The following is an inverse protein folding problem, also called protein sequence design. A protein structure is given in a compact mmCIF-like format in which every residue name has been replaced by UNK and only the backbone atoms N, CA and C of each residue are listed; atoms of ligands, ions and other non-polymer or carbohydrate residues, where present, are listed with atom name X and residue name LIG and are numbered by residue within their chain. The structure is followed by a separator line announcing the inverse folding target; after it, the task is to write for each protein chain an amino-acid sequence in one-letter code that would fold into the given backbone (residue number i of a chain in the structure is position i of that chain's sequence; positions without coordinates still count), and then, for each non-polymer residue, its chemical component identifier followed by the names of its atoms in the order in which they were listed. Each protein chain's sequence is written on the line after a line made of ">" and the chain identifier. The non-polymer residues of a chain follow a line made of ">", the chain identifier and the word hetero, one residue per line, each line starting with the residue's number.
data_IF_936150007280
#
_entry.id   IF_936150007280
#
_cell.length_a   1.000
_cell.length_b   1.000
_cell.length_c   1.000
_cell.angle_alpha   90.00
_cell.angle_beta   90.00
_cell.angle_gamma   90.00
#
_symmetry.space_group_name_H-M   'P 1'
#
loop_
_entity.id
_entity.type
_entity.pdbx_description
1 polymer ?
#
# COMPACT_ATOMS: atom_id res chain seq x y z
N UNK A 1 4.77 12.58 8.93
CA UNK A 1 4.45 11.56 8.17
C UNK A 1 6.02 11.45 7.22
N UNK A 2 5.95 9.87 7.22
CA UNK A 2 7.84 9.41 6.66
C UNK A 2 7.08 8.85 5.24
N UNK A 3 7.80 9.65 3.97
CA UNK A 3 7.41 8.83 2.68
C UNK A 3 7.78 7.88 2.75
N UNK A 4 6.69 6.77 2.35
CA UNK A 4 6.67 4.99 2.36
C UNK A 4 7.32 4.83 1.02
N UNK A 5 7.36 5.88 -0.12
CA UNK A 5 8.27 5.74 -1.46
C UNK A 5 9.69 5.71 -1.06
N UNK A 6 9.71 6.66 -0.28
CA UNK A 6 11.30 6.90 0.34
C UNK A 6 12.09 5.48 0.73
N UNK A 7 11.51 5.21 2.10
CA UNK A 7 11.08 4.13 3.09
C UNK A 7 11.58 3.16 1.50
N UNK A 8 10.76 2.80 1.00
CA UNK A 8 10.84 1.22 -0.27
C UNK A 8 11.93 1.47 -0.95
N UNK A 9 12.56 2.47 -1.59
CA UNK A 9 13.55 2.94 -1.94
C UNK A 9 15.09 3.27 -1.39
N UNK A 10 14.94 3.09 0.04
CA UNK A 10 15.97 3.52 0.81
C UNK A 10 15.83 2.85 1.79
N UNK A 11 15.22 1.36 1.84
CA UNK A 11 15.33 0.95 3.39
C UNK A 11 16.35 0.79 4.61
N UNK A 12 17.50 0.58 3.76
CA UNK A 12 18.79 0.07 4.62
C UNK A 12 19.23 1.47 5.42
N UNK A 13 18.97 2.66 4.63
CA UNK A 13 19.31 3.99 4.91
C UNK A 13 18.23 4.40 6.51
N UNK A 14 17.08 3.86 5.92
CA UNK A 14 15.79 4.28 7.19
C UNK A 14 16.38 3.32 8.43
N UNK A 15 16.35 2.06 8.05
CA UNK A 15 16.55 1.22 9.18
C UNK A 15 18.35 1.34 9.83
N UNK A 16 19.27 1.94 9.15
CA UNK A 16 20.64 2.57 9.74
C UNK A 16 19.86 4.19 10.77
N UNK A 17 19.05 4.42 10.33
CA UNK A 17 18.51 6.34 11.29
C UNK A 17 18.11 5.46 12.20
N UNK A 18 17.15 4.59 12.57
CA UNK A 18 16.55 3.80 13.55
C UNK A 18 17.41 3.27 14.29
N UNK A 19 18.18 2.60 13.83
CA UNK A 19 19.62 2.05 14.98
C UNK A 19 20.23 3.12 15.54
N UNK A 20 20.41 3.92 14.87
CA UNK A 20 20.92 5.54 15.64
C UNK A 20 20.70 5.75 16.98
N UNK A 21 19.07 5.49 16.94
CA UNK A 21 17.91 5.65 17.89
C UNK A 21 17.86 4.89 18.65
N UNK A 22 18.67 3.81 18.68
CA UNK A 22 18.04 2.37 19.55
C UNK A 22 17.42 1.85 19.15
N UNK A 23 16.35 1.79 18.01
CA UNK A 23 14.96 1.27 17.52
C UNK A 23 15.86 0.36 16.71
N UNK A 24 14.72 -0.91 16.56
CA UNK A 24 14.41 -1.66 15.65
C UNK A 24 14.52 -1.39 14.20
N UNK A 25 14.76 -2.48 13.10
CA UNK A 25 14.82 -1.98 11.86
C UNK A 25 13.34 -2.58 11.42
N UNK A 26 12.77 -1.62 10.44
CA UNK A 26 11.03 -1.61 10.34
C UNK A 26 10.72 -1.50 8.92
N UNK A 27 11.62 -1.09 8.39
CA UNK A 27 11.57 -0.61 6.40
C UNK A 27 10.73 -2.27 5.84
N UNK A 28 11.09 -3.21 6.62
CA UNK A 28 10.81 -4.89 5.91
C UNK A 28 9.00 -4.56 6.27
N UNK A 29 8.97 -4.27 7.21
CA UNK A 29 7.53 -4.27 8.37
C UNK A 29 6.36 -3.19 6.85
N UNK A 30 6.86 -2.36 7.16
CA UNK A 30 5.93 -0.83 6.68
C UNK A 30 6.27 -1.48 4.86
N UNK A 31 7.05 -1.90 4.29
CA UNK A 31 6.73 -1.91 3.30
C UNK A 31 6.05 -3.50 2.56
N UNK A 32 6.18 -4.62 3.27
CA UNK A 32 4.97 -5.40 3.52
C UNK A 32 3.26 -4.87 3.73
N UNK A 33 3.24 -3.76 4.23
CA UNK A 33 2.04 -3.44 5.01
C UNK A 33 1.53 -2.78 3.99
N UNK A 34 2.33 -1.74 3.22
CA UNK A 34 2.10 -1.17 1.77
C UNK A 34 1.76 -1.42 0.58
N UNK A 35 2.76 -2.80 0.58
CA UNK A 35 1.71 -3.67 -0.88
C UNK A 35 0.77 -4.49 -0.36
N UNK A 36 0.15 -4.75 0.74
CA UNK A 36 -1.01 -5.67 0.72
C UNK A 36 -1.89 -4.39 1.19
N UNK A 37 -1.75 -3.04 1.55
CA UNK A 37 -2.65 -1.40 1.47
C UNK A 37 -2.82 -1.81 -0.72
N UNK A 38 -1.69 -1.49 -1.28
CA UNK A 38 -2.26 -1.32 -2.87
C UNK A 38 -2.59 -2.65 -3.40
N UNK A 39 -2.60 -3.75 -2.80
CA UNK A 39 -3.53 -5.04 -3.64
C UNK A 39 -4.82 -4.63 -3.27
N UNK A 40 -5.00 -4.96 -1.50
CA UNK A 40 -6.93 -4.12 -1.22
C UNK A 40 -7.44 -3.33 -1.74
N UNK A 41 -6.53 -1.94 -2.40
CA UNK A 41 -7.16 -0.66 -2.62
C UNK A 41 -7.09 -0.99 -4.74
N UNK A 42 -6.37 -1.96 -5.11
CA UNK A 42 -6.72 -2.53 -6.29
C UNK A 42 -7.74 -3.16 -6.57
N UNK A 43 -8.13 -3.96 -5.93
CA UNK A 43 -9.18 -4.66 -6.09
C UNK A 43 -10.44 -4.38 -5.27
N UNK A 44 -10.70 -3.09 -4.18
CA UNK A 44 -11.83 -2.64 -4.38
C UNK A 44 -11.97 -1.79 -5.43
N UNK A 45 -10.96 -1.38 -6.13
CA UNK A 45 -11.19 -0.46 -7.33
C UNK A 45 -11.96 -1.38 -8.85
N UNK A 46 -11.57 -2.42 -8.42
CA UNK A 46 -12.24 -3.79 -9.90
C UNK A 46 -13.36 -4.05 -9.39
N UNK A 47 -14.01 -4.27 -7.94
CA UNK A 47 -14.79 -4.70 -7.77
C UNK A 47 -16.22 -3.65 -7.90
N UNK A 48 -15.74 -2.31 -7.32
CA UNK A 48 -16.60 -1.21 -8.15
C UNK A 48 -16.73 -0.67 -9.31
N UNK A 49 -15.83 -0.98 -10.00
CA UNK A 49 -15.56 -0.75 -11.56
C UNK A 49 -16.35 -1.79 -12.43
N UNK A 50 -16.52 -3.09 -11.71
CA UNK A 50 -17.67 -4.69 -12.16
C UNK A 50 -19.08 -4.11 -11.35
N UNK A 51 -19.12 -3.45 -10.23
CA UNK A 51 -20.29 -3.82 -9.74
C UNK A 51 -21.15 -2.43 -10.37
N UNK A 52 -20.47 -1.78 -10.92
CA UNK A 52 -21.13 0.06 -11.83
C UNK A 52 -21.60 -0.66 -13.03
N UNK A 53 -20.13 -1.05 -13.62
CA UNK A 53 -21.02 -1.79 -15.06
C UNK A 53 -22.01 -3.16 -14.81
N UNK A 54 -22.30 -3.88 -14.36
CA UNK A 54 -23.51 -4.57 -13.84
C UNK A 54 -24.83 -3.56 -13.61
N UNK A 55 -24.31 -2.59 -12.77
CA UNK A 55 -25.64 -1.54 -12.33
C UNK A 55 -26.36 -0.88 -13.05
N UNK A 56 -25.28 -0.45 -14.54
CA UNK A 56 -25.91 -0.12 -15.86
C UNK A 56 -26.66 -1.15 -16.49
N UNK A 57 -26.21 -2.32 -16.55
CA UNK A 57 -26.67 -3.50 -17.69
C UNK A 57 -28.31 -3.46 -16.73
N UNK A 58 -28.44 -3.61 -15.99
CA UNK A 58 -29.90 -3.93 -15.14
C UNK A 58 -30.17 -2.81 -15.40
N UNK A 59 -30.27 -1.47 -15.43
CA UNK A 59 -30.99 0.08 -15.96
C UNK A 59 -31.26 -0.25 -17.43
N UNK A 60 -30.87 -1.09 -18.41
CA UNK A 60 -30.93 -1.02 -19.87
C UNK A 60 -31.92 -2.32 -19.57
N UNK A 61 -32.44 -3.01 -19.32
CA UNK A 61 -32.84 -3.72 -19.27
C UNK A 61 -34.50 -3.50 -18.98
#
# INVERSE_FOLDING_TARGET
>A
MHDIRWIRDNPEAFDAALARRGLAPESASLIALDARRREAQTEAQTLQSERNALSKNIGRA
#
